data_IF_792528324174
#
_entry.id   IF_792528324174
#
_cell.length_a   1.000
_cell.length_b   1.000
_cell.length_c   1.000
_cell.angle_alpha   90.00
_cell.angle_beta   90.00
_cell.angle_gamma   90.00
#
_symmetry.space_group_name_H-M   'P 1'
#
loop_
_entity.id
_entity.type
_entity.pdbx_description
1 polymer ?
#
# COMPACT_ATOMS: atom_id res chain seq x y z
N UNK A 1 -13.93 12.05 -1.48
CA UNK A 1 -13.09 12.18 -0.77
C UNK A 1 -12.26 10.59 -0.72
N UNK A 2 -11.96 9.63 -1.79
CA UNK A 2 -11.35 9.03 -1.81
C UNK A 2 -10.10 9.03 -2.59
N UNK A 3 -9.92 10.07 -3.40
CA UNK A 3 -8.96 10.47 -4.08
C UNK A 3 -7.57 11.11 -3.47
N UNK A 4 -8.03 11.74 -2.03
CA UNK A 4 -6.93 11.46 -0.75
C UNK A 4 -6.36 10.56 -0.60
N UNK A 5 -7.14 9.28 -0.31
CA UNK A 5 -6.54 8.25 -0.04
C UNK A 5 -5.79 7.51 -1.03
N UNK A 6 -6.14 7.47 -2.37
CA UNK A 6 -5.06 7.32 -3.04
C UNK A 6 -3.92 7.56 -3.34
N UNK A 7 -3.80 9.06 -3.54
CA UNK A 7 -2.68 9.87 -3.35
C UNK A 7 -1.51 9.25 -2.49
N UNK A 8 -2.35 9.46 -0.96
CA UNK A 8 -1.02 9.38 0.10
C UNK A 8 -1.21 7.92 -0.03
N UNK A 9 -1.60 6.49 -0.67
CA UNK A 9 -1.06 5.67 -0.85
C UNK A 9 -0.44 5.45 -1.75
N UNK A 10 0.03 6.23 -2.81
CA UNK A 10 0.78 6.64 -4.24
C UNK A 10 2.07 6.95 -3.49
N UNK A 11 2.24 7.84 -2.59
CA UNK A 11 3.10 8.29 -1.90
C UNK A 11 3.71 7.50 -0.80
N UNK A 12 2.96 6.51 -0.35
CA UNK A 12 3.36 5.27 0.32
C UNK A 12 4.53 4.68 -0.02
N UNK A 13 3.87 4.01 -1.64
CA UNK A 13 4.66 3.12 -2.48
C UNK A 13 5.44 3.96 -2.96
N UNK A 14 5.71 5.05 -3.63
CA UNK A 14 6.96 6.02 -4.25
C UNK A 14 8.10 6.14 -3.03
N UNK A 15 7.77 5.90 -1.79
CA UNK A 15 8.59 5.94 -0.61
C UNK A 15 9.73 4.51 -0.09
N UNK A 16 8.77 3.90 -0.72
CA UNK A 16 9.37 1.99 -0.52
C UNK A 16 9.78 1.62 -2.15
N UNK A 17 8.88 2.09 -3.06
CA UNK A 17 9.90 1.70 -4.95
C UNK A 17 9.97 2.94 -5.39
N UNK A 18 11.02 3.85 -4.88
CA UNK A 18 11.44 4.81 -5.77
C UNK A 18 11.38 4.61 -7.58
N UNK A 19 11.24 3.79 -7.36
CA UNK A 19 12.13 3.06 -9.00
C UNK A 19 10.39 2.65 -10.07
N UNK A 20 9.46 2.90 -9.19
CA UNK A 20 8.03 3.17 -9.77
C UNK A 20 7.70 4.46 -10.05
N UNK A 21 6.96 4.88 -10.68
CA UNK A 21 6.50 6.19 -11.33
C UNK A 21 5.07 6.01 -10.87
N UNK A 22 4.41 7.28 -9.86
CA UNK A 22 3.06 7.27 -9.51
C UNK A 22 1.97 6.60 -10.38
N UNK A 23 2.11 6.77 -12.06
CA UNK A 23 1.44 6.40 -13.05
C UNK A 23 1.43 4.45 -12.90
N UNK A 24 2.71 4.30 -12.69
CA UNK A 24 2.92 2.55 -12.14
C UNK A 24 2.96 1.97 -10.86
N UNK A 25 2.55 2.70 -9.87
CA UNK A 25 2.70 2.39 -8.77
C UNK A 25 1.01 1.80 -8.43
N UNK A 26 -0.22 2.35 -8.97
CA UNK A 26 -1.23 1.71 -8.89
C UNK A 26 -1.88 -0.09 -10.05
N UNK A 27 -0.29 -0.24 -10.55
CA UNK A 27 -0.20 -1.40 -11.10
C UNK A 27 0.60 -1.64 -10.81
N UNK A 28 1.82 -1.80 -9.30
CA UNK A 28 2.35 -2.00 -9.07
C UNK A 28 1.60 -3.39 -7.72
N UNK A 29 2.05 -4.55 -8.09
CA UNK A 29 1.57 -5.81 -7.77
C UNK A 29 3.03 -6.86 -7.35
N UNK A 30 3.46 -7.56 -6.82
CA UNK A 30 4.54 -8.64 -6.36
C UNK A 30 4.16 -9.36 -7.83
N UNK A 31 3.55 -9.52 -8.48
CA UNK A 31 3.70 -10.07 -9.44
C UNK A 31 4.18 -9.56 -11.06
N UNK A 32 4.10 -8.24 -10.87
CA UNK A 32 4.89 -6.78 -11.88
C UNK A 32 5.89 -6.58 -11.46
N UNK A 33 6.31 -6.52 -10.18
CA UNK A 33 7.02 -5.74 -9.57
C UNK A 33 8.68 -6.91 -9.32
N UNK A 34 9.41 -6.92 -10.18
CA UNK A 34 10.28 -8.20 -9.48
C UNK A 34 11.23 -7.92 -7.76
N UNK A 35 11.37 -6.53 -7.77
CA UNK A 35 11.69 -6.53 -6.43
C UNK A 35 10.95 -6.64 -5.32
N UNK A 36 9.88 -6.89 -5.31
CA UNK A 36 9.02 -6.94 -4.31
C UNK A 36 9.51 -8.12 -3.58
N UNK A 37 10.49 -8.03 -2.57
CA UNK A 37 11.16 -8.94 -1.90
C UNK A 37 10.10 -9.05 -0.13
N UNK A 38 10.08 -9.86 0.45
CA UNK A 38 9.75 -9.56 1.71
C UNK A 38 9.83 -8.50 2.98
N UNK A 39 11.27 -8.26 2.93
CA UNK A 39 11.10 -6.81 3.14
C UNK A 39 10.85 -5.52 2.81
N UNK A 40 10.59 -5.45 1.31
CA UNK A 40 10.15 -4.17 0.62
C UNK A 40 8.85 -4.53 1.29
N UNK A 41 7.72 -5.64 0.89
CA UNK A 41 6.01 -5.82 1.28
C UNK A 41 6.17 -5.33 2.93
N UNK A 42 7.03 -5.77 3.94
CA UNK A 42 6.89 -5.51 5.11
C UNK A 42 6.88 -4.15 5.91
N UNK A 43 8.05 -2.98 4.73
CA UNK A 43 8.39 -1.52 4.74
C UNK A 43 7.08 -0.92 4.37
N UNK A 44 6.90 -1.41 3.04
CA UNK A 44 4.86 -0.65 2.92
C UNK A 44 4.06 -0.67 3.50
N UNK A 45 3.55 -2.08 4.19
CA UNK A 45 3.18 -2.00 5.38
C UNK A 45 2.97 -1.44 6.30
N UNK A 46 4.05 -1.20 6.96
CA UNK A 46 4.56 -0.72 7.81
C UNK A 46 4.42 0.91 7.79
N UNK A 47 4.92 1.37 6.46
CA UNK A 47 4.60 2.93 6.00
C UNK A 47 3.32 3.42 5.51
N UNK A 48 2.28 2.05 5.47
CA UNK A 48 0.54 1.82 5.45
C UNK A 48 0.27 2.33 7.12
N UNK A 49 0.50 1.86 7.63
CA UNK A 49 0.48 1.42 9.22
C UNK A 49 0.33 3.12 9.71
N UNK A 50 1.70 3.61 9.60
CA UNK A 50 2.02 4.79 9.84
C UNK A 50 1.65 5.91 9.35
N UNK A 51 1.41 6.19 8.33
CA UNK A 51 0.69 7.01 7.37
C UNK A 51 -0.95 7.16 7.87
N UNK A 52 -1.48 6.02 7.53
CA UNK A 52 -3.14 6.10 8.03
C UNK A 52 -3.30 5.21 9.25
N UNK A 53 -2.41 5.25 10.19
CA UNK A 53 -2.53 4.79 11.44
C UNK A 53 -3.42 3.53 11.82
N UNK A 54 -3.38 2.88 11.19
CA UNK A 54 -4.29 1.67 10.77
C UNK A 54 -3.05 0.39 11.29
N UNK A 55 -3.73 -0.91 11.81
CA UNK A 55 -3.43 -1.88 11.85
C UNK A 55 -3.27 -3.24 11.06
N UNK A 56 -2.33 -3.58 10.06
CA UNK A 56 -2.46 -4.45 9.10
C UNK A 56 -2.22 -5.94 9.51
N UNK A 57 -3.01 -6.94 9.48
CA UNK A 57 -3.00 -8.37 10.55
C UNK A 57 -2.06 -8.81 9.21
N UNK A 58 -0.79 -9.66 9.78
CA UNK A 58 0.05 -10.40 8.74
C UNK A 58 -0.49 -11.40 8.19
N UNK A 59 -1.51 -11.69 8.36
CA UNK A 59 -2.70 -12.59 7.39
C UNK A 59 -3.07 -12.37 6.20
N UNK A 60 -3.69 -10.58 6.36
CA UNK A 60 -4.35 -9.74 5.48
C UNK A 60 -3.01 -9.40 4.65
N UNK A 61 -1.47 -9.26 5.13
CA UNK A 61 -0.72 -9.02 4.34
C UNK A 61 -0.38 -10.19 2.78
N UNK A 62 -0.49 -11.04 3.27
CA UNK A 62 0.06 -12.18 2.18
C UNK A 62 -1.63 -12.18 1.23
N UNK A 63 -2.54 -11.46 1.40
CA UNK A 63 -3.47 -11.08 0.61
C UNK A 63 -3.29 -9.81 0.18
N UNK A 64 -2.84 -8.90 1.01
CA UNK A 64 -2.65 -7.61 0.44
C UNK A 64 -1.10 -7.39 -0.54
N UNK A 65 -1.44 -8.10 -1.19
CA UNK A 65 -0.60 -8.01 -2.58
C UNK A 65 -0.37 -6.91 -3.39
N UNK A 66 -1.77 -6.14 -3.57
CA UNK A 66 -2.36 -5.49 -4.90
C UNK A 66 -2.18 -3.95 -4.24
N UNK A 67 -1.90 -2.88 -4.50
CA UNK A 67 -2.53 -1.42 -4.84
C UNK A 67 -3.87 -1.45 -4.27
N UNK A 68 -4.69 -2.13 -5.52
CA UNK A 68 -6.25 -1.87 -5.21
C UNK A 68 -7.11 -2.65 -3.83
N UNK A 69 -6.02 -3.65 -3.68
CA UNK A 69 -6.56 -4.46 -2.33
C UNK A 69 -6.27 -3.27 -1.22
N UNK A 70 -5.41 -2.96 -0.78
CA UNK A 70 -5.31 -2.33 0.01
C UNK A 70 -6.09 -1.02 -0.09
N UNK A 71 -5.99 -0.19 -1.24
CA UNK A 71 -6.87 0.74 -1.44
C UNK A 71 -8.33 0.46 -1.00
N UNK A 72 -9.05 -0.78 -1.38
CA UNK A 72 -9.97 -1.12 -0.79
C UNK A 72 -10.39 -1.20 0.71
N UNK A 73 -9.10 -1.58 1.05
CA UNK A 73 -9.48 -2.33 2.82
C UNK A 73 -9.17 -0.75 3.56
N UNK A 74 -8.53 -0.03 2.76
CA UNK A 74 -8.19 1.53 3.92
C UNK A 74 -9.65 2.31 3.50
N UNK A 75 -10.43 2.12 2.42
CA UNK A 75 -11.64 2.64 1.90
C UNK A 75 -12.66 2.30 2.72
N UNK A 76 -12.93 0.56 3.32
CA UNK A 76 -13.71 0.12 4.21
C UNK A 76 -13.22 0.36 5.60
N UNK A 77 -12.74 0.52 5.85
CA UNK A 77 -11.99 1.20 7.48
C UNK A 77 -12.63 2.81 7.55
N UNK A 78 -13.32 2.36 8.76
CA UNK A 78 -14.12 4.03 9.18
C UNK A 78 -12.62 4.63 9.57
N UNK A 79 -12.51 5.99 9.60
CA UNK A 79 -11.25 6.91 9.69
C UNK A 79 -11.52 6.65 11.11
N UNK A 80 -10.96 6.04 11.94
CA UNK A 80 -11.60 6.50 13.49
C UNK A 80 -11.10 7.83 13.89
N UNK A 81 -12.11 8.51 13.96
CA UNK A 81 -12.19 9.41 14.25
C UNK A 81 -11.47 10.52 15.50
#
# INVERSE_FOLDING_TARGET
MTDDLRARLIECFAAVFPELSEAEIPRASPELVAEWDSLRAVRLIATIEETFNCAVAPAELDEMASFDRILRYLEGKPRSA
#
